data_IF_767548840961
#
_entry.id   IF_767548840961
#
_cell.length_a   1.000
_cell.length_b   1.000
_cell.length_c   1.000
_cell.angle_alpha   90.00
_cell.angle_beta   90.00
_cell.angle_gamma   90.00
#
_symmetry.space_group_name_H-M   'P 1'
#
loop_
_entity.id
_entity.type
_entity.pdbx_description
1 polymer ?
#
# COMPACT_ATOMS: atom_id res chain seq x y z
N UNK A 1 37.48 -31.20 -32.07
CA UNK A 1 36.40 -32.29 -32.11
C UNK A 1 36.11 -33.45 -30.97
N UNK A 2 36.42 -34.61 -30.50
CA UNK A 2 35.96 -35.20 -29.50
C UNK A 2 35.84 -34.21 -27.82
N UNK A 3 37.34 -33.65 -27.97
CA UNK A 3 37.36 -33.05 -26.27
C UNK A 3 36.74 -31.54 -26.34
N UNK A 4 36.23 -31.64 -27.31
CA UNK A 4 35.24 -29.78 -27.16
C UNK A 4 33.67 -30.17 -27.15
N UNK A 5 33.22 -31.79 -27.72
CA UNK A 5 32.45 -31.76 -27.39
C UNK A 5 31.73 -32.87 -26.12
N UNK A 6 32.50 -33.20 -25.37
CA UNK A 6 32.90 -33.21 -24.43
C UNK A 6 32.61 -32.31 -22.74
N UNK A 7 33.33 -31.00 -23.36
CA UNK A 7 33.47 -29.64 -22.48
C UNK A 7 32.07 -29.45 -22.76
N UNK A 8 31.12 -28.99 -23.87
CA UNK A 8 30.25 -28.67 -24.36
C UNK A 8 28.88 -29.22 -23.46
N UNK A 9 28.98 -30.67 -23.76
CA UNK A 9 27.98 -31.66 -22.55
C UNK A 9 28.13 -31.31 -21.44
N UNK A 10 29.48 -30.93 -21.13
CA UNK A 10 29.22 -31.15 -19.28
C UNK A 10 28.44 -29.16 -19.27
N UNK A 11 28.93 -28.39 -20.13
CA UNK A 11 28.30 -27.18 -19.70
C UNK A 11 27.20 -27.30 -19.97
N UNK A 12 26.58 -27.68 -21.09
CA UNK A 12 24.66 -28.17 -20.74
C UNK A 12 24.09 -28.85 -19.71
N UNK A 13 24.67 -29.30 -19.06
CA UNK A 13 24.22 -30.65 -18.01
C UNK A 13 24.04 -29.68 -16.75
N UNK A 14 25.77 -28.48 -16.65
CA UNK A 14 25.75 -27.28 -15.44
C UNK A 14 24.18 -26.17 -15.93
N UNK A 15 24.03 -25.57 -17.01
CA UNK A 15 23.46 -24.85 -17.19
C UNK A 15 21.76 -25.78 -17.16
N UNK A 16 21.58 -26.70 -17.27
CA UNK A 16 19.92 -27.45 -17.02
C UNK A 16 19.92 -27.36 -15.45
N UNK A 17 20.99 -27.50 -14.47
CA UNK A 17 20.92 -27.66 -13.53
C UNK A 17 20.27 -26.16 -12.61
N UNK A 18 21.01 -25.50 -13.53
CA UNK A 18 21.44 -24.29 -12.61
C UNK A 18 19.45 -23.55 -12.94
N UNK A 19 19.16 -23.66 -14.16
CA UNK A 19 17.82 -23.63 -14.78
C UNK A 19 16.52 -24.12 -13.76
N UNK A 20 17.02 -25.51 -13.38
CA UNK A 20 16.03 -25.66 -13.09
C UNK A 20 15.83 -25.05 -11.00
N UNK A 21 17.14 -25.28 -10.65
CA UNK A 21 17.18 -24.47 -9.34
C UNK A 21 16.64 -23.01 -9.24
N UNK A 22 16.87 -22.43 -10.17
CA UNK A 22 16.17 -20.77 -10.62
C UNK A 22 14.77 -20.72 -10.46
N UNK A 23 14.10 -22.31 -11.38
CA UNK A 23 12.68 -22.32 -11.37
C UNK A 23 12.62 -22.20 -10.26
N UNK A 24 12.68 -23.64 -9.36
CA UNK A 24 12.13 -23.81 -8.04
C UNK A 24 12.39 -22.50 -7.16
N UNK A 25 13.46 -21.62 -6.99
CA UNK A 25 13.21 -20.35 -6.27
C UNK A 25 12.30 -19.19 -6.98
N UNK A 26 12.07 -19.56 -8.57
CA UNK A 26 11.02 -18.37 -8.88
C UNK A 26 9.51 -18.96 -8.40
N UNK A 27 9.39 -20.40 -8.36
CA UNK A 27 8.29 -20.48 -7.61
C UNK A 27 8.10 -20.44 -6.14
N UNK A 28 9.00 -20.35 -5.41
CA UNK A 28 8.82 -20.05 -4.18
C UNK A 28 8.52 -18.66 -3.82
N UNK A 29 9.27 -17.82 -4.52
CA UNK A 29 9.09 -16.42 -4.53
C UNK A 29 8.08 -16.46 -4.77
N UNK A 30 7.20 -16.70 -5.79
CA UNK A 30 5.76 -16.84 -6.76
C UNK A 30 4.64 -16.58 -5.38
N UNK A 31 4.95 -17.63 -4.78
CA UNK A 31 3.98 -18.02 -3.21
C UNK A 31 3.99 -16.99 -2.42
N UNK A 32 5.25 -16.45 -2.11
CA UNK A 32 5.74 -15.13 -0.89
C UNK A 32 5.53 -14.19 -1.25
N UNK A 33 4.72 -13.87 -2.64
CA UNK A 33 4.80 -12.67 -3.59
C UNK A 33 2.75 -12.65 -3.30
N UNK A 34 2.41 -13.96 -3.47
CA UNK A 34 0.66 -13.91 -3.42
C UNK A 34 0.40 -14.16 -1.63
N UNK A 35 1.96 -14.34 -0.66
CA UNK A 35 0.95 -14.48 0.51
C UNK A 35 1.59 -13.35 1.24
N UNK A 36 2.10 -12.07 0.61
CA UNK A 36 2.51 -10.92 1.07
C UNK A 36 1.39 -9.70 0.31
N UNK A 37 0.79 -10.18 -0.91
CA UNK A 37 -0.30 -9.48 -1.27
C UNK A 37 -1.74 -9.68 -0.64
N UNK A 38 -1.62 -10.59 -0.12
CA UNK A 38 -2.99 -11.16 1.34
C UNK A 38 -2.66 -10.69 2.45
N UNK A 39 -1.26 -10.61 2.68
CA UNK A 39 -1.24 -10.06 4.06
C UNK A 39 -1.27 -8.18 4.36
N UNK A 40 -0.80 -7.41 2.74
CA UNK A 40 -0.98 -6.22 2.35
C UNK A 40 -2.42 -5.61 2.74
N UNK A 41 -3.44 -6.70 1.88
CA UNK A 41 -4.92 -6.67 1.78
C UNK A 41 -5.60 -6.55 3.23
N UNK A 42 -4.94 -7.50 4.02
CA UNK A 42 -5.35 -7.68 5.24
C UNK A 42 -5.35 -6.47 5.74
N UNK A 43 -3.69 -5.66 6.17
CA UNK A 43 -3.44 -5.26 6.73
C UNK A 43 -4.10 -3.44 6.63
N UNK A 44 -4.67 -3.52 5.31
CA UNK A 44 -4.95 -2.72 4.95
C UNK A 44 -6.62 -2.02 5.63
N UNK A 45 -7.41 -3.51 5.09
CA UNK A 45 -8.60 -3.30 5.89
C UNK A 45 -8.55 -3.09 7.31
N UNK A 46 -7.70 -3.81 8.23
CA UNK A 46 -7.58 -3.86 9.52
C UNK A 46 -6.98 -2.26 10.39
N UNK A 47 -6.15 -1.16 9.31
CA UNK A 47 -5.68 0.18 9.52
C UNK A 47 -7.17 0.88 9.34
N UNK A 48 -7.63 0.68 7.96
CA UNK A 48 -8.97 1.67 7.91
C UNK A 48 -10.42 1.27 8.84
N UNK A 49 -10.65 0.17 9.39
CA UNK A 49 -11.34 0.25 10.28
C UNK A 49 -11.35 0.32 11.46
N UNK A 50 -9.67 0.38 12.05
CA UNK A 50 -9.28 1.40 13.31
C UNK A 50 -9.54 2.80 13.40
N UNK A 51 -9.06 3.60 12.31
CA UNK A 51 -9.29 4.96 12.07
C UNK A 51 -10.50 5.31 11.97
N UNK A 52 -11.26 4.19 11.27
CA UNK A 52 -12.90 4.54 11.13
C UNK A 52 -13.55 4.83 12.29
N UNK A 53 -13.27 3.36 13.23
CA UNK A 53 -13.70 3.78 14.70
C UNK A 53 -13.36 4.94 15.54
N UNK A 54 -11.75 5.30 15.65
CA UNK A 54 -10.98 6.09 16.18
C UNK A 54 -11.83 7.53 16.31
N UNK A 55 -11.82 7.63 14.77
CA UNK A 55 -12.64 8.84 13.99
C UNK A 55 -14.30 8.92 14.39
N UNK A 56 -14.94 8.12 14.48
CA UNK A 56 -16.49 7.97 14.53
C UNK A 56 -16.24 8.37 16.73
N UNK A 57 -15.15 7.90 17.43
CA UNK A 57 -15.49 7.64 18.68
C UNK A 57 -14.61 8.94 18.84
N UNK A 58 -14.02 10.35 18.33
CA UNK A 58 -13.42 11.21 18.62
C UNK A 58 -14.59 11.91 18.24
N UNK A 59 -15.40 12.00 17.58
CA UNK A 59 -16.72 12.74 17.12
C UNK A 59 -17.42 12.71 18.05
N UNK A 60 -17.78 11.42 18.89
CA UNK A 60 -18.85 11.88 19.55
C UNK A 60 -18.99 12.86 20.44
N UNK A 61 -18.02 13.42 21.06
CA UNK A 61 -17.17 14.24 22.16
C UNK A 61 -17.60 16.14 21.17
N UNK A 62 -17.59 16.30 20.57
CA UNK A 62 -17.80 17.20 19.66
C UNK A 62 -19.52 17.25 19.29
N UNK A 63 -20.01 16.23 19.43
CA UNK A 63 -21.72 16.47 18.44
C UNK A 63 -22.37 17.09 19.81
N UNK A 64 -21.75 16.52 21.09
CA UNK A 64 -22.26 16.87 21.98
C UNK A 64 -22.51 18.52 22.98
N UNK A 65 -21.07 19.00 22.09
CA UNK A 65 -20.44 20.51 22.06
C UNK A 65 -21.10 21.41 21.41
N UNK A 66 -21.31 20.76 20.33
CA UNK A 66 -21.88 20.76 19.19
C UNK A 66 -23.22 20.30 18.17
N UNK A 67 -24.27 20.57 18.45
CA UNK A 67 -25.68 19.49 18.19
C UNK A 67 -25.86 19.72 16.38
N UNK A 68 -25.21 20.70 16.35
CA UNK A 68 -25.37 21.02 14.72
C UNK A 68 -24.33 20.58 14.04
N UNK A 69 -23.51 19.93 14.34
CA UNK A 69 -22.05 19.76 13.60
C UNK A 69 -22.29 18.59 12.50
N UNK A 70 -22.29 18.74 11.44
CA UNK A 70 -22.16 18.16 10.19
C UNK A 70 -20.93 17.31 10.15
N UNK A 71 -21.30 16.20 11.02
CA UNK A 71 -20.31 14.84 10.27
C UNK A 71 -19.70 14.91 9.20
N UNK A 72 -19.93 14.70 7.54
CA UNK A 72 -20.24 14.84 6.62
C UNK A 72 -19.14 15.66 6.27
N UNK A 73 -19.21 17.21 6.56
CA UNK A 73 -18.10 18.20 6.26
C UNK A 73 -16.74 17.57 7.35
N UNK A 74 -17.03 17.27 7.82
CA UNK A 74 -15.79 17.33 9.52
C UNK A 74 -15.11 16.12 7.82
N UNK A 75 -15.10 14.91 7.78
CA UNK A 75 -14.63 14.22 6.29
C UNK A 75 -13.77 15.06 5.28
N UNK A 76 -14.59 16.27 4.85
CA UNK A 76 -14.00 16.73 3.94
C UNK A 76 -12.76 17.86 4.71
N UNK A 77 -12.45 17.82 5.34
CA UNK A 77 -11.37 18.42 6.33
C UNK A 77 -10.19 17.99 5.80
N UNK A 78 -9.40 18.79 4.87
CA UNK A 78 -7.95 18.54 4.58
C UNK A 78 -6.86 19.93 5.36
N UNK A 79 -5.65 19.30 5.67
CA UNK A 79 -4.56 20.42 6.05
C UNK A 79 -4.17 21.42 5.20
N UNK A 80 -4.55 21.25 3.99
CA UNK A 80 -4.41 21.97 2.67
C UNK A 80 -5.38 22.63 2.19
N UNK A 81 -6.56 23.00 3.17
CA UNK A 81 -7.78 23.84 2.84
C UNK A 81 -7.85 24.61 4.05
N UNK A 82 -8.42 25.58 3.62
CA UNK A 82 -8.79 26.87 4.70
C UNK A 82 -10.32 26.71 4.79
N UNK A 83 -10.85 27.46 5.79
CA UNK A 83 -12.35 27.86 5.91
C UNK A 83 -12.33 29.14 5.97
N UNK A 84 -12.93 29.60 4.36
CA UNK A 84 -13.42 31.48 3.99
C UNK A 84 -15.46 30.95 3.74
N UNK A 85 -15.85 32.14 4.16
CA UNK A 85 -17.12 31.89 4.19
C UNK A 85 -17.83 30.66 4.22
N UNK A 86 -17.51 30.00 5.61
CA UNK A 86 -18.09 28.57 5.76
C UNK A 86 -17.64 27.67 4.87
N UNK A 87 -16.97 27.67 3.70
CA UNK A 87 -16.96 26.80 3.20
C UNK A 87 -15.30 26.60 2.43
N UNK A 88 -14.89 25.38 2.45
CA UNK A 88 -13.57 24.64 2.61
C UNK A 88 -12.81 25.08 0.71
N UNK A 89 -11.69 25.72 0.67
CA UNK A 89 -10.84 26.29 -0.19
C UNK A 89 -9.69 26.14 -0.23
N UNK A 90 -8.77 25.74 -1.02
CA UNK A 90 -7.71 25.30 -0.74
C UNK A 90 -7.00 26.41 -0.10
N UNK A 91 -5.79 26.38 0.36
CA UNK A 91 -4.73 26.85 1.08
C UNK A 91 -3.56 27.40 0.16
N UNK A 92 -3.51 28.86 -0.08
CA UNK A 92 -2.71 29.34 -0.92
C UNK A 92 -1.83 30.18 0.16
N UNK A 93 -0.75 29.74 0.58
CA UNK A 93 0.59 30.93 1.80
C UNK A 93 0.39 31.94 0.44
N UNK A 94 0.55 33.57 1.19
CA UNK A 94 0.84 34.57 0.53
C UNK A 94 2.53 34.36 0.71
N UNK A 95 2.67 34.16 -0.82
CA UNK A 95 4.03 34.44 -1.12
C UNK A 95 4.66 33.37 -2.40
N UNK A 96 3.68 32.40 -2.49
CA UNK A 96 3.55 31.34 -4.04
C UNK A 96 3.27 32.27 -5.21
N UNK A 97 3.80 33.42 -5.71
CA UNK A 97 4.06 33.46 -7.31
C UNK A 97 4.70 32.28 -8.26
#
# INVERSE_FOLDING_TARGET
LRAEAATHKDQLASSLKEKDEAVSQRDALSKDNVALDELVEGLQMEVGARYDSGFQFAIEQPKIVFPDLDEAKLGELDALKRIVDGKLVPFVPAGAT
#
